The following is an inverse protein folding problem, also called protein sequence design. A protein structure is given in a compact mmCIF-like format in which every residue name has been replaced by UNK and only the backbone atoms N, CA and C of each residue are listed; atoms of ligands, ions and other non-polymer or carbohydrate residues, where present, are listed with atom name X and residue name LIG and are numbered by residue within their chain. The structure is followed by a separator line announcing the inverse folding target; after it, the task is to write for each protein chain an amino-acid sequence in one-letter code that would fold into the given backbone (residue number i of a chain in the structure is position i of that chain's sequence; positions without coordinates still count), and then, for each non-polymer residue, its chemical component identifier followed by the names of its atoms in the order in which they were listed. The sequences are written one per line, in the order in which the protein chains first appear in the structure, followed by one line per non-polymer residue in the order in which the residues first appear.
data_IF_657386140471
#
_entry.id   IF_657386140471
#
_cell.length_a   1.000
_cell.length_b   1.000
_cell.length_c   1.000
_cell.angle_alpha   90.00
_cell.angle_beta   90.00
_cell.angle_gamma   90.00
#
_symmetry.space_group_name_H-M   'P 1'
#
loop_
_entity.id
_entity.type
_entity.pdbx_description
1 polymer ?
#
# COMPACT_ATOMS: atom_id res chain seq x y z
N UNK A 1 -43.86 -22.60 -54.75
CA UNK A 1 -42.16 -23.36 -54.27
C UNK A 1 -41.36 -22.74 -53.87
N UNK A 2 -40.43 -22.34 -52.41
CA UNK A 2 -39.76 -21.76 -51.78
C UNK A 2 -38.26 -21.48 -52.86
N UNK A 3 -37.37 -20.94 -53.14
CA UNK A 3 -36.13 -20.35 -53.87
C UNK A 3 -35.52 -19.38 -53.22
N UNK A 4 -35.20 -19.13 -51.78
CA UNK A 4 -34.41 -18.25 -51.43
C UNK A 4 -32.88 -18.64 -51.14
N UNK A 5 -31.90 -17.89 -52.02
CA UNK A 5 -30.53 -17.97 -51.95
C UNK A 5 -29.89 -18.15 -50.31
N UNK A 6 -29.99 -19.61 -49.76
CA UNK A 6 -28.93 -19.36 -48.65
C UNK A 6 -27.70 -19.34 -49.11
N UNK A 7 -27.20 -17.96 -47.70
CA UNK A 7 -25.26 -17.72 -48.09
C UNK A 7 -25.36 -19.38 -47.17
N UNK A 8 -24.30 -19.73 -47.65
CA UNK A 8 -23.37 -20.93 -46.39
C UNK A 8 -22.07 -20.00 -45.69
N UNK A 9 -22.39 -19.92 -44.78
CA UNK A 9 -21.47 -19.02 -44.05
C UNK A 9 -20.31 -20.41 -43.15
N UNK A 10 -19.92 -21.11 -44.12
CA UNK A 10 -18.73 -22.68 -43.65
C UNK A 10 -17.57 -22.04 -44.38
N UNK A 11 -17.28 -21.22 -44.97
CA UNK A 11 -15.59 -21.13 -45.61
C UNK A 11 -14.82 -20.08 -44.71
N UNK A 12 -15.29 -19.80 -43.48
CA UNK A 12 -14.09 -19.28 -42.40
C UNK A 12 -13.22 -19.69 -41.82
N UNK A 13 -13.35 -21.09 -42.08
CA UNK A 13 -12.21 -21.95 -41.14
C UNK A 13 -10.95 -22.19 -42.11
N UNK A 14 -10.65 -21.60 -42.31
CA UNK A 14 -8.80 -21.89 -42.46
C UNK A 14 -7.91 -20.80 -41.77
N UNK A 15 -7.59 -21.45 -40.60
CA UNK A 15 -6.80 -20.91 -40.00
C UNK A 15 -6.94 -21.28 -37.98
N UNK A 16 -5.80 -22.42 -37.66
CA UNK A 16 -5.60 -23.31 -36.94
C UNK A 16 -6.25 -22.51 -35.39
N UNK A 17 -6.48 -23.20 -34.15
CA UNK A 17 -6.19 -23.30 -33.02
C UNK A 17 -7.21 -23.10 -32.35
N UNK A 18 -7.63 -23.89 -31.42
CA UNK A 18 -8.50 -24.40 -30.27
C UNK A 18 -10.07 -24.73 -30.12
N UNK A 19 -10.42 -25.59 -30.44
CA UNK A 19 -11.98 -26.18 -30.15
C UNK A 19 -12.11 -25.83 -28.64
N UNK A 20 -13.39 -25.31 -27.69
CA UNK A 20 -13.31 -25.42 -26.77
C UNK A 20 -14.24 -26.48 -26.65
N UNK A 21 -14.07 -27.77 -25.99
CA UNK A 21 -14.49 -28.69 -25.47
C UNK A 21 -15.78 -28.51 -24.55
N UNK A 22 -17.64 -28.92 -24.94
CA UNK A 22 -18.28 -28.78 -23.64
C UNK A 22 -17.95 -30.24 -22.69
N UNK A 23 -17.79 -29.34 -21.01
CA UNK A 23 -17.75 -30.05 -20.12
C UNK A 23 -18.44 -29.12 -18.85
N UNK A 24 -19.31 -29.74 -18.43
CA UNK A 24 -20.07 -29.23 -16.98
C UNK A 24 -18.81 -29.37 -15.97
N UNK A 25 -18.34 -27.95 -15.67
CA UNK A 25 -17.85 -28.07 -14.10
C UNK A 25 -18.36 -26.74 -13.63
N UNK A 26 -19.59 -26.29 -12.93
CA UNK A 26 -19.95 -25.17 -12.18
C UNK A 26 -18.61 -25.46 -11.70
N UNK A 27 -17.42 -24.24 -11.92
CA UNK A 27 -16.44 -23.56 -10.87
C UNK A 27 -17.05 -21.98 -10.74
N UNK A 28 -17.37 -22.38 -9.09
CA UNK A 28 -17.68 -21.14 -8.20
C UNK A 28 -16.34 -20.53 -8.39
N UNK A 29 -16.37 -19.00 -9.17
CA UNK A 29 -15.56 -18.05 -9.04
C UNK A 29 -15.64 -17.54 -7.97
N UNK A 30 -14.63 -18.33 -6.75
CA UNK A 30 -14.46 -17.80 -5.43
C UNK A 30 -13.25 -16.73 -6.08
N UNK A 31 -13.57 -15.34 -5.48
CA UNK A 31 -12.89 -14.20 -6.16
C UNK A 31 -12.01 -14.03 -4.51
N UNK A 32 -11.07 -14.83 -4.99
CA UNK A 32 -9.61 -14.75 -4.30
C UNK A 32 -9.81 -13.32 -4.12
N UNK A 33 -10.01 -12.36 -3.48
CA UNK A 33 -9.77 -10.96 -3.32
C UNK A 33 -7.98 -10.72 -3.54
N UNK A 34 -8.21 -10.60 -4.76
CA UNK A 34 -6.61 -10.01 -5.30
C UNK A 34 -6.17 -9.18 -4.63
N UNK A 35 -5.53 -9.26 -4.10
CA UNK A 35 -4.92 -8.46 -2.77
C UNK A 35 -4.60 -7.04 -3.10
N UNK A 36 -5.22 -6.37 -3.03
CA UNK A 36 -5.38 -4.91 -3.53
C UNK A 36 -3.85 -4.31 -3.40
N UNK A 37 -3.05 -4.81 -4.25
CA UNK A 37 -1.52 -4.53 -4.50
C UNK A 37 -1.21 -3.04 -5.30
N UNK A 38 -2.10 -2.50 -5.42
CA UNK A 38 -2.23 -1.37 -5.98
C UNK A 38 -2.49 0.26 -6.16
N UNK A 39 -2.65 -0.03 -4.41
CA UNK A 39 -2.25 1.40 -3.75
C UNK A 39 -2.51 0.92 -2.09
N UNK A 40 -0.27 0.64 -1.61
CA UNK A 40 -0.44 0.89 -0.33
C UNK A 40 -0.46 2.58 0.26
N UNK A 41 -1.73 2.93 0.32
CA UNK A 41 -2.08 4.35 1.09
C UNK A 41 -1.40 4.65 2.03
N UNK A 42 -0.67 5.93 1.79
CA UNK A 42 -0.18 6.71 3.38
C UNK A 42 -1.20 7.12 3.55
N UNK A 43 -1.71 6.46 4.90
CA UNK A 43 -2.97 6.85 5.64
C UNK A 43 -1.97 8.07 6.64
N UNK A 44 -3.43 9.16 6.36
CA UNK A 44 -2.62 9.99 7.65
C UNK A 44 -3.50 10.06 9.14
N UNK A 45 -2.42 9.77 10.60
CA UNK A 45 -2.46 9.12 11.74
C UNK A 45 -1.95 10.10 12.26
N UNK A 46 -2.65 9.76 13.79
CA UNK A 46 -2.18 10.56 14.67
C UNK A 46 -1.42 9.54 15.37
N UNK A 47 -0.21 9.62 16.17
CA UNK A 47 0.70 9.44 17.16
C UNK A 47 -0.04 8.27 18.34
N UNK A 48 -1.14 8.86 18.37
CA UNK A 48 -2.14 7.65 19.42
C UNK A 48 -2.40 6.79 19.47
N UNK A 49 -2.89 6.78 18.14
CA UNK A 49 -3.26 5.89 17.07
C UNK A 49 -2.80 4.53 16.89
N UNK A 50 -1.50 5.36 16.42
CA UNK A 50 -0.29 3.99 15.79
C UNK A 50 0.16 3.95 17.42
N UNK A 51 0.09 3.99 18.22
CA UNK A 51 0.45 3.47 19.76
C UNK A 51 -0.20 3.00 20.21
N UNK A 52 -1.41 2.73 20.01
CA UNK A 52 -2.53 1.49 20.82
C UNK A 52 -2.89 0.81 19.69
N UNK A 53 -2.51 0.80 18.54
CA UNK A 53 -2.27 -0.21 17.58
C UNK A 53 -0.94 -1.21 17.43
N UNK A 54 -0.06 -0.54 17.77
CA UNK A 54 0.96 -1.38 18.43
C UNK A 54 0.93 -2.11 19.85
N UNK A 55 0.34 -1.63 20.90
CA UNK A 55 0.26 -2.21 21.95
C UNK A 55 -1.04 -3.09 21.96
N UNK A 56 -2.12 -2.84 21.45
CA UNK A 56 -3.22 -4.41 20.59
C UNK A 56 -2.20 -5.25 20.02
N UNK A 57 -1.06 -5.05 18.81
CA UNK A 57 -0.90 -5.90 18.19
C UNK A 57 -0.03 -6.81 18.70
N UNK A 58 -0.10 -8.55 18.39
CA UNK A 58 0.43 -9.36 18.96
C UNK A 58 2.06 -9.63 18.40
N UNK A 59 3.34 -10.23 18.58
CA UNK A 59 4.86 -10.13 18.19
C UNK A 59 4.01 -10.26 16.47
N UNK A 60 3.49 -11.23 15.81
CA UNK A 60 3.47 -11.85 14.75
C UNK A 60 2.48 -10.96 13.71
N UNK A 61 1.67 -9.77 13.97
CA UNK A 61 0.52 -9.36 13.53
C UNK A 61 0.60 -8.19 12.88
N UNK A 62 -0.33 -8.13 12.05
CA UNK A 62 0.00 -6.52 10.83
C UNK A 62 -0.35 -5.63 12.01
N UNK A 63 -0.46 -4.51 11.60
CA UNK A 63 -0.84 -3.21 12.73
C UNK A 63 -2.32 -2.88 12.23
N UNK A 64 -3.29 -3.18 12.62
CA UNK A 64 -4.79 -3.01 12.63
C UNK A 64 -5.18 -1.92 13.43
N UNK A 65 -5.31 -0.78 11.98
CA UNK A 65 -5.88 0.59 12.93
C UNK A 65 -7.46 0.71 12.46
N UNK A 66 -8.42 0.51 12.87
CA UNK A 66 -9.74 0.48 12.20
C UNK A 66 -10.05 -0.52 11.48
N UNK A 67 -9.38 -1.35 11.95
CA UNK A 67 -9.84 -2.94 10.91
C UNK A 67 -8.97 -2.65 9.35
N UNK A 68 -8.32 -1.68 9.31
CA UNK A 68 -7.45 -1.63 8.02
C UNK A 68 -6.05 -1.89 8.41
N UNK A 69 -5.10 -2.75 7.74
CA UNK A 69 -3.86 -3.03 7.30
C UNK A 69 -2.93 -2.04 7.37
N UNK A 70 -2.12 -1.66 8.49
CA UNK A 70 -1.51 -0.16 7.91
C UNK A 70 -0.43 -0.64 7.62
N UNK A 71 0.82 -0.28 6.68
CA UNK A 71 1.99 -0.24 7.02
C UNK A 71 2.57 1.18 6.60
N UNK A 72 1.87 1.90 5.78
CA UNK A 72 2.84 2.84 5.89
C UNK A 72 1.91 4.21 6.12
N UNK A 73 2.28 5.49 6.36
CA UNK A 73 1.70 6.46 7.60
C UNK A 73 1.75 7.96 7.11
N UNK A 74 1.20 8.98 7.08
CA UNK A 74 1.60 10.53 7.20
C UNK A 74 1.53 11.13 8.29
N UNK A 75 2.30 11.42 8.89
CA UNK A 75 2.38 11.94 10.39
C UNK A 75 2.46 13.65 9.86
N UNK A 76 1.85 14.67 10.70
CA UNK A 76 2.39 16.08 11.19
C UNK A 76 2.17 16.38 12.44
N UNK A 77 3.59 16.86 12.74
CA UNK A 77 3.89 17.14 14.37
C UNK A 77 5.26 18.48 14.40
N UNK A 78 5.50 18.58 15.36
CA UNK A 78 6.40 19.88 16.13
C UNK A 78 7.81 18.41 16.37
N UNK A 79 8.31 19.31 15.24
CA UNK A 79 9.86 18.21 15.62
C UNK A 79 10.53 18.65 17.03
N UNK A 80 11.11 17.65 18.08
CA UNK A 80 11.40 17.82 19.30
C UNK A 80 12.74 16.63 18.96
N UNK A 81 14.06 17.21 19.65
CA UNK A 81 15.30 16.70 19.70
C UNK A 81 15.91 15.98 18.59
N UNK A 82 16.68 16.66 17.89
CA UNK A 82 17.40 16.34 16.79
C UNK A 82 18.75 15.38 16.73
N UNK A 83 19.03 14.47 16.62
CA UNK A 83 20.42 13.73 16.29
C UNK A 83 21.05 13.38 15.31
N UNK A 84 21.66 13.91 14.49
CA UNK A 84 22.32 13.86 13.51
C UNK A 84 24.21 12.97 13.33
N UNK A 85 23.57 11.73 12.50
CA UNK A 85 25.12 11.44 12.70
C UNK A 85 25.10 10.66 10.86
N UNK A 86 26.60 10.41 10.58
CA UNK A 86 26.85 9.65 9.41
C UNK A 86 25.96 8.88 8.29
N UNK A 87 25.50 8.14 9.05
CA UNK A 87 24.23 7.34 8.36
C UNK A 87 22.80 7.14 8.62
N UNK A 88 22.90 8.24 9.51
CA UNK A 88 21.00 8.48 9.84
C UNK A 88 21.09 9.93 10.62
N UNK A 89 19.77 10.27 10.63
CA UNK A 89 19.11 11.31 11.81
C UNK A 89 18.02 10.99 12.64
N UNK A 90 18.09 10.86 13.59
CA UNK A 90 17.14 10.85 14.98
C UNK A 90 16.28 11.96 14.66
N UNK A 91 15.03 11.58 15.40
CA UNK A 91 14.45 12.83 15.81
C UNK A 91 12.97 12.13 16.35
N UNK A 92 12.88 13.22 17.79
CA UNK A 92 11.50 12.71 17.73
C UNK A 92 10.05 13.70 17.19
N UNK A 93 8.96 13.38 16.95
CA UNK A 93 7.44 14.10 16.45
C UNK A 93 6.42 14.20 17.53
N UNK A 94 6.24 14.92 18.06
CA UNK A 94 4.52 15.68 18.62
C UNK A 94 4.17 15.77 18.21
N UNK A 95 3.04 15.10 17.97
CA UNK A 95 1.44 15.77 16.83
C UNK A 95 0.54 16.10 17.99
N UNK A 96 0.91 16.39 19.18
CA UNK A 96 -0.37 16.64 19.91
C UNK A 96 -1.41 15.35 20.62
N UNK A 97 -1.11 14.65 20.17
CA UNK A 97 -1.60 12.90 20.31
C UNK A 97 -0.63 12.04 21.49
N UNK A 98 0.74 12.18 21.09
CA UNK A 98 1.75 11.74 21.75
C UNK A 98 3.02 11.86 21.09
N UNK A 99 4.25 11.52 21.39
CA UNK A 99 5.13 11.23 20.97
C UNK A 99 6.12 10.15 20.30
N UNK A 100 6.34 10.75 18.77
CA UNK A 100 7.02 9.22 18.57
C UNK A 100 8.44 9.37 17.95
N UNK A 101 9.80 8.12 17.97
CA UNK A 101 11.04 8.67 17.50
C UNK A 101 10.95 7.98 15.57
N UNK A 102 11.41 8.89 15.56
CA UNK A 102 12.00 8.70 14.00
C UNK A 102 13.09 8.73 13.45
N UNK A 103 13.30 7.86 12.69
CA UNK A 103 14.82 7.67 12.30
C UNK A 103 14.20 7.78 10.36
N UNK A 104 15.64 8.23 9.48
CA UNK A 104 15.95 8.54 8.69
C UNK A 104 17.13 8.21 8.31
N UNK A 105 17.17 7.23 7.33
CA UNK A 105 18.38 6.71 6.77
C UNK A 105 18.99 8.37 5.65
N UNK A 106 20.64 8.07 5.70
CA UNK A 106 21.26 8.97 5.20
C UNK A 106 21.90 7.96 3.94
N UNK A 107 21.59 8.19 2.81
CA UNK A 107 22.55 7.23 1.79
C UNK A 107 22.79 8.25 0.85
N UNK A 108 22.29 9.27 0.69
CA UNK A 108 22.93 10.43 -0.71
C UNK A 108 23.00 11.33 0.04
N UNK A 109 23.55 12.78 -0.36
CA UNK A 109 23.99 13.92 0.37
C UNK A 109 22.64 14.71 0.37
N UNK A 110 21.77 14.12 -0.71
CA UNK A 110 20.20 15.22 -0.48
C UNK A 110 19.76 14.30 0.86
N UNK A 111 19.71 13.37 0.88
CA UNK A 111 19.10 13.09 2.63
C UNK A 111 19.43 13.94 3.65
N UNK A 112 20.70 14.29 3.52
CA UNK A 112 20.80 15.42 4.94
C UNK A 112 20.86 16.63 5.24
N UNK A 113 20.40 17.51 2.96
CA UNK A 113 20.23 18.57 3.00
C UNK A 113 18.27 18.52 3.03
N UNK A 114 17.96 17.60 2.99
CA UNK A 114 16.45 17.51 3.31
C UNK A 114 16.10 17.57 5.26
N UNK A 115 16.99 16.88 5.73
CA UNK A 115 17.11 16.85 7.03
C UNK A 115 17.63 18.61 8.10
N UNK A 116 18.71 18.94 7.10
CA UNK A 116 18.87 20.18 7.73
C UNK A 116 18.40 21.61 7.69
N UNK A 117 17.23 21.44 6.95
CA UNK A 117 15.71 22.49 6.99
C UNK A 117 14.95 21.77 8.17
N UNK A 118 15.24 20.81 8.74
CA UNK A 118 14.38 20.69 9.65
C UNK A 118 14.87 21.26 11.30
N UNK A 119 14.49 22.28 11.87
CA UNK A 119 14.55 22.93 12.90
C UNK A 119 13.86 22.90 13.69
N UNK A 120 13.93 23.15 15.25
CA UNK A 120 13.49 22.45 15.96
C UNK A 120 13.66 24.10 17.04
N UNK A 121 12.32 24.83 17.48
CA UNK A 121 12.51 26.34 18.32
C UNK A 121 12.18 25.35 19.83
N UNK A 122 13.35 26.16 20.05
CA UNK A 122 13.15 25.95 22.13
C UNK A 122 12.76 27.50 22.17
N UNK A 123 11.27 27.15 22.59
CA UNK A 123 10.76 28.12 23.26
C UNK A 123 11.13 28.16 25.09
#
# INVERSE_FOLDING_TARGET
MYGTSQFDGNAAFSGGGFMPSQATQTADPGFSPVKNREAQALLPLTVKQISEAFQASDDKGNFLIDGVDVNNVKLVGMLYEKTERVTDVSFVLDDGTGRIDCHRWVNEAVDSKEMELLTYYSF
#
